data_IF_524031450383
#
_entry.id   IF_524031450383
#
_cell.length_a   1.000
_cell.length_b   1.000
_cell.length_c   1.000
_cell.angle_alpha   90.00
_cell.angle_beta   90.00
_cell.angle_gamma   90.00
#
_symmetry.space_group_name_H-M   'P 1'
#
loop_
_entity.id
_entity.type
_entity.pdbx_description
1 polymer ?
#
# COMPACT_ATOMS: atom_id res chain seq x y z
N UNK A 1 -11.96 5.67 0.03
CA UNK A 1 -11.47 4.73 0.92
C UNK A 1 -10.20 3.79 0.63
N UNK A 2 -9.49 4.15 1.79
CA UNK A 2 -7.80 3.31 1.95
C UNK A 2 -8.11 1.73 1.41
N UNK A 3 -7.13 1.12 0.39
CA UNK A 3 -7.03 -0.27 0.43
C UNK A 3 -6.06 -0.61 0.58
N UNK A 4 -4.91 -0.24 0.29
CA UNK A 4 -4.02 -0.79 1.26
C UNK A 4 -2.69 0.34 1.90
N UNK A 5 -2.14 -0.42 2.74
CA UNK A 5 -0.97 0.76 3.02
C UNK A 5 0.10 0.06 4.04
N UNK A 6 1.30 0.92 3.43
CA UNK A 6 2.34 0.02 4.60
C UNK A 6 3.20 1.03 5.07
N UNK A 7 4.51 0.62 5.65
CA UNK A 7 5.65 1.46 6.64
C UNK A 7 6.51 0.89 6.08
N UNK A 8 7.50 1.83 6.30
CA UNK A 8 8.86 1.40 6.39
C UNK A 8 9.63 1.67 7.65
N UNK A 9 10.59 1.03 8.20
CA UNK A 9 11.42 1.80 9.12
C UNK A 9 12.05 2.60 9.05
N UNK A 10 12.62 3.80 9.44
CA UNK A 10 13.75 4.71 8.71
C UNK A 10 14.40 5.36 10.00
N UNK A 11 15.24 6.12 9.68
CA UNK A 11 16.65 6.54 10.86
C UNK A 11 17.08 7.65 10.98
N UNK A 12 17.72 7.95 11.92
CA UNK A 12 18.35 9.99 11.75
C UNK A 12 19.17 10.15 11.05
N UNK A 13 19.77 8.71 9.80
CA UNK A 13 20.94 9.38 8.96
C UNK A 13 20.04 9.55 7.74
N UNK A 14 18.63 9.48 7.69
CA UNK A 14 17.87 9.72 6.01
C UNK A 14 17.79 11.21 5.83
N UNK A 15 18.67 11.41 4.82
CA UNK A 15 18.67 13.10 4.18
C UNK A 15 16.79 12.70 3.60
N UNK A 16 16.30 14.54 3.51
CA UNK A 16 14.75 14.32 2.92
C UNK A 16 15.29 13.26 1.25
N UNK A 17 16.27 13.52 0.86
CA UNK A 17 16.24 13.01 -0.92
C UNK A 17 16.05 10.89 -0.28
N UNK A 18 16.43 10.91 0.68
CA UNK A 18 16.73 9.44 1.04
C UNK A 18 15.15 8.66 1.55
N UNK A 19 14.64 9.57 1.92
CA UNK A 19 13.20 9.64 2.47
C UNK A 19 12.33 9.32 1.25
N UNK A 20 12.40 9.98 0.71
CA UNK A 20 11.68 10.04 -0.71
C UNK A 20 11.95 9.19 -1.87
N UNK A 21 13.14 8.48 -1.70
CA UNK A 21 13.28 7.35 -2.45
C UNK A 21 12.97 6.34 -1.97
N UNK A 22 12.99 6.18 -0.42
CA UNK A 22 12.38 4.67 0.73
C UNK A 22 10.46 4.70 0.15
N UNK A 23 9.99 6.40 0.77
CA UNK A 23 8.94 6.23 0.12
C UNK A 23 7.94 5.98 -1.20
N UNK A 24 8.97 5.85 -2.27
CA UNK A 24 8.71 5.91 -3.78
C UNK A 24 8.66 4.19 -3.46
N UNK A 25 9.71 3.82 -3.25
CA UNK A 25 9.76 1.69 -3.33
C UNK A 25 8.49 1.45 -2.41
N UNK A 26 8.26 2.02 -1.53
CA UNK A 26 7.02 1.40 -0.52
C UNK A 26 5.71 1.72 -1.59
N UNK A 27 5.55 2.63 -1.83
CA UNK A 27 4.39 3.59 -2.78
C UNK A 27 4.15 2.31 -3.82
N UNK A 28 5.26 2.20 -4.65
CA UNK A 28 5.35 0.90 -5.68
C UNK A 28 4.59 -0.19 -5.15
N UNK A 29 5.36 -0.61 -4.09
CA UNK A 29 4.69 -1.87 -3.65
C UNK A 29 3.05 -2.50 -2.88
N UNK A 30 2.98 -0.92 -2.35
CA UNK A 30 1.45 -0.81 -2.20
C UNK A 30 0.37 -0.92 -3.07
N UNK A 31 0.68 -0.07 -4.21
CA UNK A 31 0.25 0.52 -5.35
C UNK A 31 -0.19 -1.25 -5.60
N UNK A 32 0.98 -1.95 -6.54
CA UNK A 32 0.85 -2.99 -7.23
C UNK A 32 0.28 -4.32 -6.53
N UNK A 33 0.20 -3.91 -5.27
CA UNK A 33 -0.90 -5.16 -4.86
C UNK A 33 -1.97 -4.70 -4.63
N UNK A 34 -2.94 -3.30 -4.12
CA UNK A 34 -3.81 -2.84 -4.60
C UNK A 34 -4.33 -2.89 -6.05
N UNK A 35 -3.81 -2.62 -6.92
CA UNK A 35 -3.52 -2.85 -8.36
C UNK A 35 -4.30 -4.76 -8.77
N UNK A 36 -3.36 -5.33 -8.08
CA UNK A 36 -3.72 -6.43 -8.23
C UNK A 36 -5.18 -7.09 -7.57
N UNK A 37 -5.32 -6.95 -6.18
CA UNK A 37 -6.34 -7.06 -5.36
C UNK A 37 -7.75 -6.84 -6.27
N UNK A 38 -7.64 -5.26 -7.00
CA UNK A 38 -8.48 -4.77 -7.32
C UNK A 38 -9.13 -5.92 -9.29
N UNK A 39 -7.99 -5.58 -9.57
CA UNK A 39 -7.84 -6.93 -11.23
C UNK A 39 -7.94 -8.33 -10.19
N UNK A 40 -8.43 -8.77 -9.67
CA UNK A 40 -8.92 -10.29 -9.02
C UNK A 40 -10.56 -9.79 -8.31
N UNK A 41 -11.52 -8.93 -8.58
CA UNK A 41 -12.31 -8.55 -7.92
C UNK A 41 -12.52 -8.69 -6.47
N UNK A 42 -11.28 -8.59 -5.31
CA UNK A 42 -11.18 -8.51 -4.11
C UNK A 42 -11.44 -7.54 -3.24
N UNK A 43 -12.19 -6.86 -3.91
CA UNK A 43 -12.46 -5.28 -3.18
C UNK A 43 -13.96 -5.16 -3.68
N UNK A 44 -14.00 -4.26 -2.16
CA UNK A 44 -15.78 -4.56 -1.44
C UNK A 44 -15.92 -2.66 -0.99
N UNK A 45 -16.26 -1.96 -1.87
CA UNK A 45 -16.35 -0.26 -1.34
C UNK A 45 -18.35 -0.91 -0.42
N UNK A 46 -17.62 -0.19 0.89
CA UNK A 46 -19.04 -0.30 1.70
C UNK A 46 -19.01 1.22 3.11
N UNK A 47 -19.89 1.81 2.31
CA UNK A 47 -20.14 3.37 2.56
C UNK A 47 -18.79 3.92 2.47
N UNK A 48 -17.85 4.36 3.28
CA UNK A 48 -16.66 5.36 3.90
C UNK A 48 -15.43 4.41 3.28
N UNK A 49 -15.59 2.72 4.06
CA UNK A 49 -14.27 2.01 3.86
C UNK A 49 -14.41 0.64 2.84
N UNK A 50 -12.74 0.34 2.77
CA UNK A 50 -12.70 -0.86 1.73
C UNK A 50 -13.03 -2.37 2.72
N UNK A 51 -13.42 -3.49 1.92
CA UNK A 51 -13.46 -4.47 2.34
C UNK A 51 -12.42 -5.22 1.60
N UNK A 52 -11.53 -5.83 1.65
CA UNK A 52 -10.01 -6.28 0.84
C UNK A 52 -10.38 -8.00 1.06
N UNK A 53 -10.36 -8.82 0.31
CA UNK A 53 -10.52 -9.95 1.15
C UNK A 53 -9.27 -10.50 1.03
N UNK A 54 -8.10 -10.94 1.28
CA UNK A 54 -6.47 -11.31 1.06
C UNK A 54 -6.64 -13.11 0.71
N UNK A 55 -5.88 -13.60 -0.42
CA UNK A 55 -5.53 -13.84 -1.41
C UNK A 55 -5.01 -15.53 -0.27
N UNK A 56 -4.72 -15.73 0.71
CA UNK A 56 -4.37 -16.84 1.65
C UNK A 56 -5.71 -16.92 2.46
N UNK A 57 -5.99 -18.51 1.70
CA UNK A 57 -6.57 -19.75 2.48
C UNK A 57 -5.71 -20.90 3.10
#
# INVERSE_FOLDING_TARGET
>A
PIIEQDVVRVNHELSPEGLRQVGKDVERQVLSRAVQAHLEHRIIIFNNRTIVFNAEH
#
